data_IF_337352965789
#
_entry.id   IF_337352965789
#
_cell.length_a   1.000
_cell.length_b   1.000
_cell.length_c   1.000
_cell.angle_alpha   90.00
_cell.angle_beta   90.00
_cell.angle_gamma   90.00
#
_symmetry.space_group_name_H-M   'P 1'
#
loop_
_entity.id
_entity.type
_entity.pdbx_description
1 polymer ?
#
# COMPACT_ATOMS: atom_id res chain seq x y z
N UNK A 1 -13.16 -40.40 -33.60
CA UNK A 1 -12.62 -40.05 -31.70
C UNK A 1 -11.92 -39.15 -31.64
N UNK A 2 -11.01 -38.93 -32.83
CA UNK A 2 -9.70 -37.37 -32.16
C UNK A 2 -10.73 -35.93 -32.42
N UNK A 3 -11.80 -35.75 -32.93
CA UNK A 3 -12.57 -34.63 -32.85
C UNK A 3 -13.39 -34.34 -31.39
N UNK A 4 -13.62 -35.25 -30.74
CA UNK A 4 -14.28 -35.16 -29.57
C UNK A 4 -12.99 -34.88 -28.58
N UNK A 5 -11.89 -34.83 -28.22
CA UNK A 5 -11.12 -34.95 -27.43
C UNK A 5 -10.84 -33.58 -27.85
N UNK A 6 -10.58 -33.11 -28.87
CA UNK A 6 -9.97 -31.73 -28.89
C UNK A 6 -11.58 -30.84 -28.51
N UNK A 7 -12.62 -31.11 -28.70
CA UNK A 7 -13.73 -30.27 -28.23
C UNK A 7 -13.88 -30.22 -26.88
N UNK A 8 -13.65 -31.13 -26.33
CA UNK A 8 -13.36 -31.47 -24.63
C UNK A 8 -12.13 -30.60 -23.86
N UNK A 9 -11.07 -30.87 -24.93
CA UNK A 9 -10.03 -29.54 -24.48
C UNK A 9 -10.39 -28.72 -24.74
N UNK A 10 -11.09 -28.16 -25.59
CA UNK A 10 -11.84 -26.70 -26.31
C UNK A 10 -12.80 -26.27 -24.87
N UNK A 11 -13.80 -27.15 -24.65
CA UNK A 11 -14.63 -26.91 -23.40
C UNK A 11 -14.35 -27.20 -22.20
N UNK A 12 -13.05 -27.51 -22.27
CA UNK A 12 -12.60 -27.41 -20.61
C UNK A 12 -11.28 -26.27 -20.06
N UNK A 13 -10.90 -25.31 -21.74
CA UNK A 13 -10.29 -24.49 -21.19
C UNK A 13 -11.02 -23.15 -21.48
N UNK A 14 -12.56 -23.42 -21.98
CA UNK A 14 -13.31 -22.24 -21.63
C UNK A 14 -14.18 -22.36 -20.81
N UNK A 15 -13.82 -23.56 -19.69
CA UNK A 15 -14.32 -23.95 -18.07
C UNK A 15 -13.38 -23.18 -17.46
N UNK A 16 -12.10 -22.43 -17.58
CA UNK A 16 -11.78 -21.09 -16.82
C UNK A 16 -12.38 -20.22 -17.73
N UNK A 17 -13.99 -20.16 -17.05
CA UNK A 17 -15.12 -19.02 -16.97
C UNK A 17 -14.11 -18.07 -16.64
N UNK A 18 -14.07 -16.95 -17.47
CA UNK A 18 -13.41 -15.74 -16.50
C UNK A 18 -13.83 -15.23 -15.34
N UNK A 19 -13.47 -15.20 -13.95
CA UNK A 19 -13.76 -14.91 -12.71
C UNK A 19 -13.54 -13.35 -12.25
N UNK A 20 -14.76 -13.03 -11.82
CA UNK A 20 -14.57 -11.50 -11.57
C UNK A 20 -13.45 -11.50 -10.52
N UNK A 21 -12.74 -10.51 -10.63
CA UNK A 21 -11.65 -10.17 -9.26
C UNK A 21 -11.86 -9.22 -8.93
N UNK A 22 -12.43 -9.04 -7.28
CA UNK A 22 -12.90 -7.93 -6.40
C UNK A 22 -11.80 -7.24 -5.37
N UNK A 23 -11.17 -6.58 -5.61
CA UNK A 23 -10.25 -5.91 -4.74
C UNK A 23 -11.24 -5.05 -3.56
N UNK A 24 -11.24 -5.11 -2.67
CA UNK A 24 -11.75 -3.85 -1.40
C UNK A 24 -11.26 -3.64 -0.55
N UNK A 25 -10.39 -2.03 -0.58
CA UNK A 25 -9.35 -1.38 -0.03
C UNK A 25 -10.32 -0.07 0.73
N UNK A 26 -10.40 -0.20 2.41
CA UNK A 26 -11.03 0.68 2.89
C UNK A 26 -9.71 1.57 3.99
N UNK A 27 -9.93 2.86 4.44
CA UNK A 27 -9.21 3.94 5.21
C UNK A 27 -10.21 4.47 5.77
N UNK A 28 -9.74 4.04 7.11
CA UNK A 28 -10.69 4.96 8.05
C UNK A 28 -9.99 5.31 9.16
N UNK A 29 -10.29 6.74 9.18
CA UNK A 29 -9.69 7.72 10.18
C UNK A 29 -10.71 8.19 11.14
N UNK A 30 -10.24 8.30 12.40
CA UNK A 30 -11.35 9.31 13.14
C UNK A 30 -10.95 10.42 12.82
N UNK A 31 -11.90 11.80 12.67
CA UNK A 31 -11.48 13.04 12.91
C UNK A 31 -12.14 13.75 13.65
N UNK A 32 -11.47 13.93 15.09
CA UNK A 32 -11.59 14.19 16.55
C UNK A 32 -12.18 15.64 16.68
N UNK A 33 -12.11 16.41 15.44
CA UNK A 33 -12.14 18.05 15.32
C UNK A 33 -12.76 18.51 13.82
N UNK A 34 -13.97 18.52 13.60
CA UNK A 34 -14.57 19.25 12.80
C UNK A 34 -15.08 18.48 11.63
N UNK A 35 -15.60 19.24 10.64
CA UNK A 35 -16.38 18.10 9.50
C UNK A 35 -15.66 17.48 8.74
N UNK A 36 -15.59 16.27 8.13
CA UNK A 36 -14.19 15.51 7.06
C UNK A 36 -14.71 14.21 7.12
N UNK A 37 -14.18 13.68 6.12
CA UNK A 37 -14.07 12.19 5.91
C UNK A 37 -13.41 11.65 7.01
N UNK A 38 -14.28 10.97 7.25
CA UNK A 38 -14.09 9.72 8.36
C UNK A 38 -13.65 7.99 8.12
N UNK A 39 -14.64 7.87 6.42
CA UNK A 39 -14.35 6.49 5.99
C UNK A 39 -14.13 6.66 4.20
N UNK A 40 -12.65 6.28 3.80
CA UNK A 40 -12.61 6.39 2.60
C UNK A 40 -12.76 4.60 1.92
N UNK A 41 -13.29 4.36 1.04
CA UNK A 41 -13.43 2.95 0.79
C UNK A 41 -13.46 2.95 -0.68
N UNK A 42 -12.46 2.04 -1.72
CA UNK A 42 -12.34 1.72 -3.07
C UNK A 42 -12.91 0.45 -3.28
N UNK A 43 -13.77 0.30 -4.69
CA UNK A 43 -14.36 -0.78 -4.69
C UNK A 43 -13.58 -1.13 -6.01
N UNK A 44 -13.00 -2.00 -6.60
CA UNK A 44 -12.30 -2.57 -8.03
C UNK A 44 -12.83 -3.37 -8.32
N UNK A 45 -13.73 -3.66 -9.57
CA UNK A 45 -14.24 -5.14 -10.19
C UNK A 45 -13.20 -5.11 -11.27
N UNK A 46 -12.46 -6.66 -11.30
CA UNK A 46 -11.78 -6.43 -12.28
C UNK A 46 -13.00 -7.69 -13.38
N UNK A 47 -13.21 -7.69 -14.59
CA UNK A 47 -14.11 -8.57 -14.85
C UNK A 47 -13.77 -8.86 -16.45
N UNK A 48 -14.21 -10.37 -17.24
CA UNK A 48 -13.88 -10.26 -18.45
C UNK A 48 -14.34 -9.79 -19.59
N UNK A 49 -13.80 -9.47 -20.63
CA UNK A 49 -14.03 -8.54 -21.69
C UNK A 49 -13.80 -9.31 -23.15
N UNK A 50 -14.29 -10.57 -23.68
CA UNK A 50 -13.69 -10.97 -24.83
C UNK A 50 -12.22 -11.16 -24.91
N UNK A 51 -11.28 -10.73 -24.90
CA UNK A 51 -10.00 -11.19 -25.08
C UNK A 51 -9.36 -10.52 -23.95
N UNK A 52 -9.76 -9.81 -23.49
CA UNK A 52 -9.15 -8.67 -22.53
C UNK A 52 -9.86 -9.07 -21.07
N UNK A 53 -9.65 -7.67 -19.78
CA UNK A 53 -10.46 -7.10 -18.89
C UNK A 53 -10.78 -5.98 -18.83
N UNK A 54 -12.19 -5.95 -18.31
CA UNK A 54 -12.48 -4.61 -18.29
C UNK A 54 -12.40 -4.37 -16.24
N UNK A 55 -11.60 -3.17 -16.01
CA UNK A 55 -12.16 -2.88 -14.74
C UNK A 55 -12.73 -1.60 -14.63
N UNK A 56 -13.30 -1.98 -13.55
CA UNK A 56 -14.27 -0.58 -12.69
C UNK A 56 -13.78 -0.17 -11.67
N UNK A 57 -13.47 0.76 -11.21
CA UNK A 57 -13.54 1.39 -9.96
C UNK A 57 -14.37 2.58 -9.59
N UNK A 58 -14.54 2.25 -8.58
CA UNK A 58 -15.72 3.08 -7.69
C UNK A 58 -15.03 3.77 -6.31
N UNK A 59 -14.97 4.60 -6.19
CA UNK A 59 -14.83 5.52 -4.60
C UNK A 59 -15.54 5.87 -3.86
N UNK A 60 -15.97 5.30 -2.54
CA UNK A 60 -16.84 5.55 -1.86
C UNK A 60 -16.55 6.36 -0.14
N UNK A 61 -17.30 7.68 -0.29
CA UNK A 61 -16.68 8.41 1.01
C UNK A 61 -17.83 8.68 2.09
N UNK A 62 -17.24 8.38 3.55
CA UNK A 62 -18.16 9.37 4.55
C UNK A 62 -18.06 10.04 4.75
N UNK A 63 -18.97 11.23 5.75
CA UNK A 63 -18.71 12.07 5.47
C UNK A 63 -19.60 12.27 7.34
N UNK A 64 -18.73 13.09 8.01
CA UNK A 64 -18.94 13.70 9.72
C UNK A 64 -19.04 15.01 9.29
N UNK A 65 -20.20 15.59 9.59
CA UNK A 65 -20.52 17.06 10.02
C UNK A 65 -20.73 17.49 11.01
N UNK A 66 -20.12 18.61 11.72
CA UNK A 66 -19.70 18.72 13.03
C UNK A 66 -20.54 20.26 12.86
N UNK A 67 -21.66 20.47 13.48
CA UNK A 67 -22.36 21.32 13.57
C UNK A 67 -22.01 22.18 14.68
N UNK A 68 -21.04 23.06 14.99
CA UNK A 68 -20.63 23.48 16.00
C UNK A 68 -21.51 24.93 16.98
N UNK A 69 -23.07 24.91 16.16
CA UNK A 69 -23.77 25.70 16.67
C UNK A 69 -24.73 24.99 17.71
N UNK A 70 -24.75 23.78 17.42
CA UNK A 70 -26.09 22.79 17.67
C UNK A 70 -25.15 21.88 18.94
N UNK A 71 -23.73 21.91 18.64
CA UNK A 71 -22.69 21.14 19.37
C UNK A 71 -23.39 19.35 19.33
N UNK A 72 -24.33 19.21 18.01
CA UNK A 72 -24.59 17.96 17.48
C UNK A 72 -23.67 17.14 16.14
N UNK A 73 -23.61 16.02 16.00
CA UNK A 73 -22.76 15.35 15.37
C UNK A 73 -23.95 14.55 14.13
N UNK A 74 -23.63 14.97 13.09
CA UNK A 74 -24.46 14.11 11.59
C UNK A 74 -23.58 13.50 10.87
N UNK A 75 -23.76 12.24 11.03
CA UNK A 75 -23.18 11.19 9.85
C UNK A 75 -23.88 10.96 8.81
N UNK A 76 -22.74 11.37 7.87
CA UNK A 76 -23.73 11.46 6.53
C UNK A 76 -23.46 10.40 5.69
N UNK A 77 -24.28 9.31 5.18
CA UNK A 77 -23.58 8.11 4.32
C UNK A 77 -23.62 8.22 2.91
N UNK A 78 -22.65 8.11 2.54
CA UNK A 78 -21.86 7.58 0.90
C UNK A 78 -22.66 8.14 0.20
N UNK A 79 -21.65 9.06 -0.62
CA UNK A 79 -21.67 9.92 -2.35
C UNK A 79 -20.87 9.07 -2.70
N UNK A 80 -21.27 8.12 -3.78
CA UNK A 80 -19.97 7.59 -5.13
C UNK A 80 -20.29 8.48 -5.81
N UNK A 81 -18.80 8.76 -5.99
CA UNK A 81 -17.93 9.95 -6.34
C UNK A 81 -17.49 9.97 -7.79
N UNK A 82 -17.24 8.46 -7.95
CA UNK A 82 -16.56 8.52 -9.02
C UNK A 82 -16.49 6.90 -10.08
N UNK A 83 -16.96 6.43 -10.94
CA UNK A 83 -16.94 5.48 -11.38
C UNK A 83 -16.04 5.73 -12.84
N UNK A 84 -14.34 4.70 -12.85
CA UNK A 84 -14.34 4.62 -13.74
C UNK A 84 -14.12 3.33 -14.69
N UNK A 85 -13.99 3.21 -16.40
CA UNK A 85 -13.76 1.97 -16.85
C UNK A 85 -12.74 2.13 -17.96
N UNK A 86 -11.92 0.61 -17.39
CA UNK A 86 -10.62 1.25 -18.22
C UNK A 86 -10.49 -0.39 -18.63
N UNK A 87 -10.04 -0.55 -19.72
CA UNK A 87 -9.48 -2.18 -20.75
C UNK A 87 -8.39 -2.44 -20.34
N UNK A 88 -7.93 -3.62 -20.08
CA UNK A 88 -6.89 -4.16 -19.28
C UNK A 88 -6.03 -5.16 -20.02
N UNK A 89 -4.48 -5.52 -20.38
CA UNK A 89 -4.34 -7.04 -21.33
C UNK A 89 -4.15 -8.15 -20.14
N UNK A 90 -4.81 -9.30 -21.20
CA UNK A 90 -5.22 -10.23 -20.06
C UNK A 90 -3.24 -10.65 -19.40
N UNK A 91 -2.37 -9.94 -19.66
CA UNK A 91 -1.05 -10.65 -18.95
C UNK A 91 -0.91 -10.16 -18.04
N UNK A 92 -1.68 -8.82 -17.64
CA UNK A 92 -1.53 -7.68 -16.55
C UNK A 92 -2.33 -8.46 -15.52
N UNK A 93 -3.42 -9.19 -15.75
CA UNK A 93 -4.62 -9.22 -14.56
C UNK A 93 -3.88 -10.92 -14.71
N UNK A 94 -3.54 -12.08 -14.93
CA UNK A 94 -2.77 -13.17 -15.05
C UNK A 94 -2.10 -13.07 -14.25
N UNK A 95 -0.78 -12.17 -14.36
CA UNK A 95 0.19 -12.10 -13.48
C UNK A 95 0.08 -11.53 -12.35
N UNK A 96 -1.12 -10.78 -11.99
CA UNK A 96 -1.69 -10.22 -10.34
C UNK A 96 -2.43 -12.02 -9.78
N UNK A 97 -2.54 -12.67 -10.72
CA UNK A 97 -2.98 -13.84 -9.84
C UNK A 97 -2.26 -15.17 -9.34
N UNK A 98 -1.32 -14.97 -10.78
CA UNK A 98 -0.01 -15.95 -10.21
C UNK A 98 0.63 -15.10 -9.14
N UNK A 99 1.22 -14.27 -9.06
CA UNK A 99 1.49 -13.69 -7.90
C UNK A 99 1.10 -14.09 -6.58
N UNK A 100 -0.70 -13.68 -6.50
CA UNK A 100 -0.98 -13.83 -5.24
C UNK A 100 -0.74 -15.64 -5.02
N UNK A 101 -1.17 -16.44 -5.61
CA UNK A 101 -0.72 -17.67 -5.41
C UNK A 101 0.96 -18.27 -4.82
N UNK A 102 1.38 -17.50 -4.79
CA UNK A 102 2.36 -17.65 -4.56
C UNK A 102 2.86 -16.88 -3.26
N UNK A 103 3.75 -18.57 -2.75
CA UNK A 103 4.59 -18.10 -0.85
C UNK A 103 5.52 -17.80 -0.89
N UNK A 104 6.01 -16.50 -1.57
CA UNK A 104 7.55 -15.74 -1.42
C UNK A 104 7.22 -14.62 -0.71
N UNK A 105 9.10 -15.03 0.24
CA UNK A 105 9.37 -13.42 0.61
C UNK A 105 10.42 -12.92 0.03
N UNK A 106 9.98 -11.74 -0.52
CA UNK A 106 10.97 -10.80 -1.10
C UNK A 106 11.13 -9.36 -0.74
N UNK A 107 10.87 -9.45 0.48
CA UNK A 107 10.97 -8.02 1.24
C UNK A 107 12.62 -7.87 1.80
N UNK A 108 13.21 -7.25 -0.06
CA UNK A 108 14.61 -7.34 0.45
C UNK A 108 14.94 -6.04 -0.56
N UNK A 109 16.19 -5.66 0.15
CA UNK A 109 16.76 -4.13 -0.01
C UNK A 109 16.43 -3.63 -1.47
N UNK A 110 17.29 -4.67 -3.07
CA UNK A 110 17.43 -4.65 -4.18
C UNK A 110 15.71 -4.29 -4.41
N UNK A 111 14.91 -5.07 -4.52
CA UNK A 111 13.72 -5.23 -4.55
C UNK A 111 12.78 -3.37 -4.03
N UNK A 112 12.60 -3.63 -2.34
CA UNK A 112 12.65 -2.15 -2.28
C UNK A 112 13.19 -0.76 -2.95
N UNK A 113 14.49 -0.61 -3.17
CA UNK A 113 14.84 0.32 -3.55
C UNK A 113 14.46 0.70 -4.79
N UNK A 114 14.38 -0.38 -5.79
CA UNK A 114 14.10 -0.21 -7.50
C UNK A 114 12.28 0.44 -7.11
N UNK A 115 11.94 0.51 -5.98
CA UNK A 115 10.30 1.06 -6.03
C UNK A 115 9.88 2.31 -5.39
N UNK A 116 11.16 2.45 -5.08
CA UNK A 116 11.54 4.30 -4.60
C UNK A 116 11.85 4.74 -5.44
N UNK A 117 10.43 5.91 -5.84
CA UNK A 117 10.56 6.39 -6.50
C UNK A 117 11.39 8.27 -6.84
N UNK A 118 11.07 8.69 -5.50
CA UNK A 118 12.05 9.89 -5.13
C UNK A 118 13.39 9.87 -4.10
N UNK A 119 14.35 10.61 -4.98
CA UNK A 119 15.10 10.90 -3.90
C UNK A 119 14.73 11.76 -3.13
N UNK A 120 15.55 10.84 -1.68
CA UNK A 120 15.22 12.16 -0.37
C UNK A 120 16.03 13.47 -0.65
N UNK A 121 15.29 14.34 -0.76
CA UNK A 121 15.82 15.80 -0.78
C UNK A 121 16.32 16.49 0.53
N UNK A 122 17.50 16.94 0.46
CA UNK A 122 17.70 17.56 2.37
C UNK A 122 16.53 18.27 3.01
N UNK A 123 15.76 19.05 1.72
CA UNK A 123 14.68 19.65 2.39
C UNK A 123 13.33 18.92 2.95
N UNK A 124 12.93 17.63 2.13
CA UNK A 124 12.39 16.60 2.93
C UNK A 124 12.85 15.90 4.43
N UNK A 125 14.00 16.10 4.43
CA UNK A 125 14.08 15.75 5.55
C UNK A 125 14.41 16.57 6.73
N UNK A 126 14.79 18.12 6.16
CA UNK A 126 14.80 18.97 7.27
C UNK A 126 13.37 19.15 7.98
N UNK A 127 12.09 19.30 6.60
CA UNK A 127 10.31 19.45 6.82
C UNK A 127 10.22 17.99 7.88
N UNK A 128 10.86 16.62 7.58
CA UNK A 128 10.23 15.68 8.71
C UNK A 128 11.23 16.12 10.09
N UNK A 129 12.38 16.29 10.21
CA UNK A 129 12.74 16.49 11.37
C UNK A 129 11.90 17.94 12.51
N UNK A 130 11.53 18.93 11.57
CA UNK A 130 11.08 20.03 12.59
C UNK A 130 9.40 19.43 12.82
N UNK A 131 8.61 18.70 12.08
CA UNK A 131 7.19 18.31 12.00
C UNK A 131 7.65 17.33 13.30
N UNK A 132 8.51 16.78 13.56
CA UNK A 132 9.02 15.53 14.77
C UNK A 132 9.46 16.41 15.78
N UNK A 133 9.49 17.51 15.74
CA UNK A 133 10.47 18.46 16.92
C UNK A 133 11.62 17.31 17.29
N UNK A 134 12.39 16.87 16.28
CA UNK A 134 13.95 16.28 16.60
C UNK A 134 15.18 17.11 16.27
N UNK A 135 14.90 18.53 15.41
CA UNK A 135 16.02 19.35 15.66
C UNK A 135 17.57 18.86 16.34
N UNK A 136 17.16 18.64 17.71
CA UNK A 136 18.77 18.20 18.26
C UNK A 136 19.40 17.14 17.66
N UNK A 137 18.81 16.36 17.19
CA UNK A 137 19.60 15.17 16.46
C UNK A 137 20.84 15.58 15.52
N UNK A 138 20.84 16.95 14.57
CA UNK A 138 21.25 17.12 13.30
C UNK A 138 21.95 18.79 13.70
N UNK A 139 21.23 19.20 14.70
CA UNK A 139 21.86 20.81 14.68
C UNK A 139 21.54 21.49 16.47
N UNK A 140 21.63 22.96 16.29
CA UNK A 140 21.22 23.72 17.46
C UNK A 140 20.00 23.94 17.25
N UNK A 141 19.43 23.59 18.32
CA UNK A 141 18.11 23.79 18.62
C UNK A 141 17.38 25.48 18.74
N UNK A 142 18.43 26.27 19.34
CA UNK A 142 18.10 27.94 19.78
C UNK A 142 18.30 28.20 18.24
N UNK A 143 19.89 27.92 17.63
CA UNK A 143 19.79 28.35 16.48
C UNK A 143 19.25 28.21 15.10
N UNK A 144 19.18 26.85 15.15
CA UNK A 144 18.17 25.93 14.78
C UNK A 144 19.43 25.64 13.21
N UNK A 145 20.27 26.11 13.49
CA UNK A 145 21.91 25.86 12.37
C UNK A 145 21.85 24.08 12.56
N UNK A 146 22.42 23.76 11.47
CA UNK A 146 22.50 22.72 11.47
C UNK A 146 24.55 22.37 11.37
N UNK A 147 24.54 21.60 12.64
CA UNK A 147 26.12 21.38 12.64
C UNK A 147 26.98 20.75 11.70
N UNK A 148 28.01 20.36 11.88
CA UNK A 148 28.87 19.57 10.69
C UNK A 148 28.18 18.12 11.31
N UNK A 149 28.32 17.29 12.25
CA UNK A 149 27.57 16.27 12.23
C UNK A 149 26.40 15.98 11.75
N UNK A 150 25.12 16.93 11.54
CA UNK A 150 23.82 16.72 11.43
C UNK A 150 24.38 17.24 9.35
N UNK A 151 25.11 17.74 9.17
CA UNK A 151 25.70 18.05 7.49
C UNK A 151 25.72 16.12 7.10
N UNK A 152 26.65 15.42 7.67
CA UNK A 152 26.91 14.26 7.75
C UNK A 152 25.74 13.48 7.48
N UNK A 153 24.83 13.52 8.86
CA UNK A 153 23.70 12.30 8.55
C UNK A 153 22.41 12.94 7.30
N UNK A 154 22.59 14.15 7.04
CA UNK A 154 22.03 14.20 5.73
C UNK A 154 22.68 13.45 4.53
N UNK A 155 23.74 13.64 4.29
CA UNK A 155 24.51 13.27 3.36
C UNK A 155 23.96 11.55 2.94
N UNK A 156 24.75 11.01 4.56
CA UNK A 156 24.12 9.36 4.29
C UNK A 156 22.66 8.60 4.47
N UNK A 157 21.49 9.80 4.89
CA UNK A 157 20.41 9.75 4.66
C UNK A 157 20.46 9.42 3.15
N UNK A 158 20.76 10.39 2.32
CA UNK A 158 20.32 10.82 0.87
C UNK A 158 21.13 9.70 0.26
N UNK A 159 21.98 9.13 0.32
CA UNK A 159 23.06 7.93 0.09
C UNK A 159 21.99 6.23 0.54
N UNK A 160 21.37 6.26 1.36
CA UNK A 160 20.49 5.19 1.72
C UNK A 160 21.31 4.65 2.38
N UNK A 161 22.44 5.37 3.55
CA UNK A 161 23.01 4.39 4.58
C UNK A 161 22.36 3.57 5.15
N UNK A 162 22.80 2.33 5.97
CA UNK A 162 22.07 1.62 6.55
C UNK A 162 20.51 1.30 6.29
N UNK A 163 20.00 1.73 4.76
CA UNK A 163 18.65 1.27 4.59
C UNK A 163 18.54 -0.09 4.89
N UNK A 164 19.51 -1.25 4.23
CA UNK A 164 19.44 -2.80 4.46
C UNK A 164 19.14 -3.16 5.82
N UNK A 165 19.55 -2.65 6.70
CA UNK A 165 19.43 -2.69 8.47
C UNK A 165 18.10 -1.77 8.89
N UNK A 166 17.73 -0.93 7.89
CA UNK A 166 16.12 -0.64 8.41
C UNK A 166 15.21 -1.66 8.12
N UNK A 167 15.81 -1.79 6.64
CA UNK A 167 15.05 -3.18 6.17
C UNK A 167 14.37 -4.35 7.19
N UNK A 168 15.90 -4.98 7.67
CA UNK A 168 15.41 -6.08 8.73
C UNK A 168 15.06 -5.55 9.73
N UNK A 169 15.04 -4.44 10.21
CA UNK A 169 14.15 -3.64 11.63
C UNK A 169 12.82 -3.58 11.42
N UNK A 170 12.33 -3.67 10.36
CA UNK A 170 10.79 -3.36 9.91
C UNK A 170 10.24 -4.31 9.48
N UNK A 171 11.25 -5.88 9.06
CA UNK A 171 10.44 -6.92 8.67
C UNK A 171 9.62 -7.29 9.22
N UNK A 172 8.30 -7.75 8.64
CA UNK A 172 7.11 -8.29 9.33
C UNK A 172 7.88 -9.45 9.94
N UNK A 173 7.59 -9.61 11.38
CA UNK A 173 7.73 -11.16 12.24
C UNK A 173 6.29 -11.58 12.23
N UNK A 174 6.11 -12.86 12.88
CA UNK A 174 5.24 -14.13 12.75
C UNK A 174 4.07 -13.29 14.28
N UNK A 175 4.58 -12.25 15.47
CA UNK A 175 4.13 -11.78 16.93
C UNK A 175 3.44 -10.64 16.53
N UNK A 176 3.74 -9.72 15.05
CA UNK A 176 2.95 -8.56 15.15
C UNK A 176 1.88 -8.67 14.10
N UNK A 177 1.20 -9.72 13.68
CA UNK A 177 -0.16 -9.92 12.61
C UNK A 177 -1.20 -9.82 13.44
N UNK A 178 -1.29 -10.66 15.06
CA UNK A 178 -2.43 -11.02 15.31
C UNK A 178 -3.17 -9.56 15.84
N UNK A 179 -3.24 -8.71 16.53
CA UNK A 179 -3.28 -7.24 17.43
C UNK A 179 -4.03 -6.29 16.57
N UNK A 180 -4.20 -5.47 15.04
CA UNK A 180 -4.33 -4.73 14.79
C UNK A 180 -5.52 -4.68 13.98
N UNK A 181 -5.85 -5.73 13.53
CA UNK A 181 -6.85 -6.17 12.76
C UNK A 181 -8.37 -5.16 12.63
N UNK A 182 -8.22 -4.10 13.82
CA UNK A 182 -9.76 -3.79 14.05
C UNK A 182 -9.23 -1.87 13.61
N UNK A 183 -8.69 -1.32 12.87
CA UNK A 183 -8.19 -0.28 12.56
C UNK A 183 -7.56 0.46 11.72
N UNK A 184 -6.69 -0.04 10.96
CA UNK A 184 -6.03 0.09 10.02
C UNK A 184 -5.80 -0.17 8.06
N UNK A 185 -5.54 0.52 7.40
CA UNK A 185 -5.83 0.32 5.95
C UNK A 185 -5.54 -0.82 5.95
N UNK A 186 -6.74 -1.33 5.32
CA UNK A 186 -6.78 -3.15 4.56
C UNK A 186 -6.98 -3.27 3.03
N UNK A 187 -6.80 -3.91 2.13
CA UNK A 187 -7.30 -4.45 1.19
C UNK A 187 -7.86 -5.87 1.24
N UNK A 188 -8.85 -6.21 1.20
CA UNK A 188 -9.59 -7.21 0.40
C UNK A 188 -9.04 -8.00 -1.63
N UNK A 189 -8.44 -9.01 -1.68
CA UNK A 189 -8.64 -9.19 -2.97
C UNK A 189 -9.42 -10.68 -2.90
N UNK A 190 -10.79 -10.71 -3.85
CA UNK A 190 -11.62 -12.27 -3.98
C UNK A 190 -11.57 -12.51 -5.57
N UNK A 191 -10.99 -13.80 -5.53
CA UNK A 191 -10.99 -14.23 -6.59
C UNK A 191 -11.12 -15.96 -6.58
N UNK A 192 -12.24 -16.78 -7.66
CA UNK A 192 -12.52 -18.39 -7.00
C UNK A 192 -12.67 -19.07 -5.80
N UNK A 193 -13.74 -17.78 -5.01
CA UNK A 193 -13.93 -18.09 -3.58
C UNK A 193 -12.61 -18.15 -2.37
N UNK A 194 -11.58 -17.34 -3.38
CA UNK A 194 -10.09 -17.50 -2.24
C UNK A 194 -10.18 -15.67 -1.81
N UNK A 195 -9.57 -15.30 -0.76
CA UNK A 195 -9.45 -14.18 -0.17
C UNK A 195 -8.06 -13.72 -0.14
N UNK A 196 -7.35 -12.89 -0.22
CA UNK A 196 -6.27 -12.36 0.05
C UNK A 196 -6.06 -11.15 0.72
N UNK A 197 -5.88 -11.36 1.84
CA UNK A 197 -5.95 -9.65 2.54
C UNK A 197 -4.46 -8.80 2.81
N UNK A 198 -4.60 -8.04 2.03
CA UNK A 198 -3.43 -6.88 2.33
C UNK A 198 -3.13 -5.99 3.38
N UNK A 199 -2.48 -6.19 4.36
CA UNK A 199 -2.04 -5.90 5.52
C UNK A 199 -1.58 -4.24 5.54
N UNK A 200 -1.38 -3.20 5.43
CA UNK A 200 -0.58 -1.89 5.64
C UNK A 200 0.33 -1.61 7.08
N UNK A 201 0.06 -2.98 7.43
CA UNK A 201 0.88 -2.39 9.34
C UNK A 201 2.65 -1.75 9.19
N UNK A 202 3.09 -2.46 8.19
CA UNK A 202 4.47 -1.84 8.07
C UNK A 202 4.42 -1.48 6.45
N UNK A 203 4.60 -0.46 6.06
CA UNK A 203 4.87 -0.13 4.93
C UNK A 203 5.19 -1.33 3.77
N UNK A 204 4.28 -1.10 3.03
CA UNK A 204 4.17 -1.94 1.96
C UNK A 204 3.25 -3.41 2.43
N UNK A 205 2.03 -3.43 2.02
CA UNK A 205 0.64 -4.23 1.88
C UNK A 205 1.22 -6.01 1.99
N UNK A 206 0.89 -6.72 2.51
CA UNK A 206 0.89 -7.82 2.91
C UNK A 206 -0.36 -8.62 2.39
N UNK A 207 -0.28 -9.44 1.18
CA UNK A 207 -1.41 -10.54 1.54
C UNK A 207 -0.97 -11.75 2.66
N UNK A 208 -2.24 -12.05 3.46
CA UNK A 208 -2.17 -12.74 4.39
C UNK A 208 -2.22 -13.62 4.23
N UNK A 209 -1.70 -15.02 3.19
CA UNK A 209 -2.29 -16.40 3.56
C UNK A 209 -2.45 -16.71 5.03
N UNK A 210 -3.42 -17.06 5.60
CA UNK A 210 -3.68 -17.64 7.01
C UNK A 210 -3.21 -18.56 7.88
N UNK A 211 -1.76 -19.07 6.87
CA UNK A 211 -0.93 -20.23 7.19
C UNK A 211 0.36 -19.98 7.28
N UNK A 212 0.89 -18.63 6.46
CA UNK A 212 2.10 -17.91 6.67
C UNK A 212 2.43 -16.66 6.71
N UNK A 213 3.54 -16.14 6.78
CA UNK A 213 3.87 -14.88 6.78
C UNK A 213 4.90 -15.11 5.55
N UNK A 214 4.71 -14.54 4.40
CA UNK A 214 4.90 -14.61 2.80
C UNK A 214 4.94 -13.00 2.63
N UNK A 215 5.69 -11.96 2.65
CA UNK A 215 5.45 -10.82 1.92
C UNK A 215 6.30 -11.09 0.47
N UNK A 216 5.28 -11.21 -0.14
CA UNK A 216 5.26 -10.88 -1.45
C UNK A 216 5.15 -9.74 -2.36
N UNK A 217 6.06 -9.19 -2.57
CA UNK A 217 6.07 -7.36 -3.59
C UNK A 217 5.62 -7.54 -4.81
N UNK A 218 6.11 -8.66 -5.04
CA UNK A 218 5.42 -8.56 -6.93
C UNK A 218 4.11 -8.29 -6.76
N UNK A 219 2.97 -9.05 -5.92
CA UNK A 219 2.12 -8.31 -5.83
C UNK A 219 1.67 -6.97 -5.83
N UNK A 220 2.32 -6.71 -4.96
CA UNK A 220 2.24 -4.47 -4.92
C UNK A 220 2.56 -4.09 -6.44
N UNK A 221 3.79 -4.71 -7.04
CA UNK A 221 3.92 -4.73 -8.36
C UNK A 221 3.06 -4.69 -9.34
N UNK A 222 2.49 -6.03 -9.15
CA UNK A 222 1.34 -6.43 -10.33
C UNK A 222 0.02 -4.89 -10.27
N UNK A 223 -0.64 -4.99 -8.94
CA UNK A 223 -1.65 -4.06 -8.69
C UNK A 223 -1.08 -2.87 -9.06
N UNK A 224 0.02 -2.60 -8.63
CA UNK A 224 0.60 -0.89 -9.13
C UNK A 224 0.00 -0.36 -10.64
N UNK A 225 0.01 -1.90 -11.78
CA UNK A 225 -0.08 -1.83 -13.29
C UNK A 225 -1.52 -1.53 -13.42
N UNK A 226 -2.27 -1.89 -13.02
CA UNK A 226 -3.71 -2.62 -12.96
C UNK A 226 -4.69 -0.85 -12.51
N UNK A 227 -4.39 -0.75 -11.19
CA UNK A 227 -4.85 0.48 -10.28
C UNK A 227 -5.15 1.72 -10.77
N UNK A 228 -6.10 2.89 -10.84
CA UNK A 228 -6.34 3.72 -11.67
C UNK A 228 -5.38 4.71 -10.67
N UNK A 229 -4.60 5.44 -11.54
CA UNK A 229 -3.52 6.46 -10.68
C UNK A 229 -4.14 7.49 -9.44
N UNK A 230 -5.45 7.57 -9.54
CA UNK A 230 -6.17 7.64 -8.33
C UNK A 230 -6.33 6.71 -7.22
N UNK A 231 -6.17 5.59 -7.11
CA UNK A 231 -6.25 4.78 -6.33
C UNK A 231 -5.32 5.03 -4.81
N UNK A 232 -6.17 5.19 -3.73
CA UNK A 232 -5.27 5.25 -2.57
C UNK A 232 -4.76 3.84 -1.83
N UNK A 233 -5.66 2.84 -2.35
CA UNK A 233 -4.67 1.48 -2.69
C UNK A 233 -3.19 1.83 -3.10
N UNK A 234 -3.30 1.79 -4.38
CA UNK A 234 -1.89 2.34 -5.22
C UNK A 234 -1.33 2.96 -4.56
N UNK A 235 -1.63 4.26 -3.95
CA UNK A 235 -0.78 5.14 -3.46
C UNK A 235 -0.44 4.50 -1.97
N UNK A 236 -0.72 3.80 -1.59
CA UNK A 236 -0.25 2.90 -0.49
C UNK A 236 0.31 1.54 -0.89
N UNK A 237 0.34 1.27 -1.75
CA UNK A 237 1.22 0.21 -2.90
C UNK A 237 3.08 0.83 -2.63
N UNK A 238 3.44 2.13 -2.81
CA UNK A 238 4.72 2.59 -2.67
C UNK A 238 5.78 2.26 -1.67
N UNK A 239 6.87 2.21 -1.92
CA UNK A 239 7.83 1.95 -1.21
C UNK A 239 8.41 3.72 -0.20
N UNK A 240 7.76 4.58 -1.21
CA UNK A 240 8.31 6.17 -1.19
C UNK A 240 7.72 6.38 0.31
N UNK A 241 6.92 5.54 1.36
CA UNK A 241 5.98 5.69 2.37
C UNK A 241 7.59 4.88 3.22
N UNK A 242 8.24 4.42 3.13
CA UNK A 242 9.33 3.75 3.79
C UNK A 242 10.12 5.24 4.13
N UNK A 243 10.55 5.87 3.49
CA UNK A 243 11.28 7.05 3.80
C UNK A 243 11.64 8.03 4.85
N UNK A 244 9.99 8.42 5.44
CA UNK A 244 9.81 9.18 6.39
C UNK A 244 10.61 8.40 7.51
N UNK A 245 9.86 7.33 7.74
CA UNK A 245 10.19 6.30 8.60
C UNK A 245 11.49 5.79 8.77
N UNK A 246 12.69 5.30 7.42
CA UNK A 246 13.60 5.51 7.85
C UNK A 246 14.53 6.95 8.14
N UNK A 247 14.15 7.84 7.53
CA UNK A 247 15.06 9.25 8.24
C UNK A 247 14.91 9.13 9.63
N UNK A 248 13.63 9.12 10.05
CA UNK A 248 13.44 9.17 11.83
C UNK A 248 15.11 7.92 12.30
N UNK A 249 14.20 6.40 11.85
CA UNK A 249 15.15 5.41 12.54
C UNK A 249 16.28 5.74 12.44
N UNK A 250 17.09 6.03 11.07
CA UNK A 250 18.32 6.64 11.13
C UNK A 250 19.08 7.14 12.09
N UNK A 251 17.86 8.60 12.70
CA UNK A 251 18.59 9.47 13.33
C UNK A 251 18.60 8.89 14.67
N UNK A 252 17.55 8.45 14.99
CA UNK A 252 17.47 7.44 15.99
C UNK A 252 18.72 6.46 16.78
N UNK A 253 18.82 5.76 15.61
CA UNK A 253 20.25 4.63 15.65
C UNK A 253 21.80 5.00 14.90
N UNK A 254 21.66 6.15 14.21
CA UNK A 254 23.12 6.62 13.82
C UNK A 254 24.27 6.19 15.14
N UNK A 255 24.29 6.26 16.54
CA UNK A 255 25.14 5.80 17.07
C UNK A 255 25.14 4.67 17.35
N UNK A 256 24.67 3.55 17.12
CA UNK A 256 24.55 2.05 17.26
C UNK A 256 25.70 1.17 16.45
N UNK A 257 26.09 2.27 15.16
CA UNK A 257 26.46 1.41 13.63
C UNK A 257 27.28 2.74 12.86
#
# INVERSE_FOLDING_TARGET
MRFFALFIVFLLTQNFLAQNIKIEYRNSGYQSDGSGIYDNQEIIKIYPEKNNYKLEFTQLKKFYIYNDSTKKDTRLSINEIHTTKRNLKSSLVDNLISELGQNKNNFDYELIRKQIKSSISKQDIIKLIKVNDIFYKIGDEQTKEINKSGKQKIKDIKEFKLFDKYLEFIKPSDSIITVYSHGLNSAIISYQNEKYILNFLNPLGQPIDGKKLSVNLDVNTALNKILPEKSLLRKNLTADSLLDKYIYWYLDNYYKY
#
